data_IF_992469793231
#
_entry.id   IF_992469793231
#
_cell.length_a   1.000
_cell.length_b   1.000
_cell.length_c   1.000
_cell.angle_alpha   90.00
_cell.angle_beta   90.00
_cell.angle_gamma   90.00
#
_symmetry.space_group_name_H-M   'P 1'
#
loop_
_entity.id
_entity.type
_entity.pdbx_description
1 polymer ?
#
# COMPACT_ATOMS: atom_id res chain seq x y z
N UNK A 1 -3.34 -15.47 -11.54
CA UNK A 1 -2.84 -15.10 -11.08
C UNK A 1 -2.94 -13.53 -11.09
N UNK A 2 -3.03 -12.76 -9.90
CA UNK A 2 -3.18 -11.50 -9.71
C UNK A 2 -1.59 -10.39 -10.11
N UNK A 3 -1.90 -9.67 -11.56
CA UNK A 3 -0.91 -8.86 -12.12
C UNK A 3 -0.19 -7.97 -10.75
N UNK A 4 -0.58 -8.04 -10.03
CA UNK A 4 -0.55 -7.57 -8.78
C UNK A 4 0.40 -8.15 -7.06
N UNK A 5 1.06 -9.27 -7.93
CA UNK A 5 1.34 -10.22 -7.21
C UNK A 5 2.92 -9.19 -6.10
N UNK A 6 3.42 -8.33 -6.82
CA UNK A 6 5.02 -7.97 -6.49
C UNK A 6 4.66 -6.77 -5.18
N UNK A 7 3.56 -6.18 -5.86
CA UNK A 7 3.11 -5.25 -5.08
C UNK A 7 2.60 -6.08 -3.73
N UNK A 8 1.36 -6.65 -3.89
CA UNK A 8 1.06 -7.35 -2.44
C UNK A 8 2.08 -7.97 -1.81
N UNK A 9 3.04 -8.38 -2.04
CA UNK A 9 4.25 -8.79 -1.31
C UNK A 9 5.50 -8.25 -0.47
N UNK A 10 5.30 -7.06 -1.28
CA UNK A 10 6.27 -5.51 -1.08
C UNK A 10 5.29 -5.28 -0.19
N UNK A 11 3.92 -5.32 0.35
CA UNK A 11 3.34 -4.77 1.34
C UNK A 11 3.46 -5.36 2.44
N UNK A 12 3.29 -7.18 1.87
CA UNK A 12 3.29 -8.00 3.52
C UNK A 12 5.08 -8.15 3.65
N UNK A 13 5.94 -7.75 3.15
CA UNK A 13 7.54 -7.73 3.05
C UNK A 13 7.63 -6.65 4.67
N UNK A 14 7.03 -5.15 4.51
CA UNK A 14 6.77 -4.25 5.13
C UNK A 14 6.37 -4.56 6.31
N UNK A 15 5.02 -5.39 6.30
CA UNK A 15 4.31 -5.82 7.70
C UNK A 15 4.94 -6.80 8.80
N UNK A 16 6.01 -7.73 7.81
CA UNK A 16 6.25 -8.49 8.08
C UNK A 16 8.36 -7.99 9.30
N UNK A 17 8.73 -7.35 8.57
CA UNK A 17 9.82 -6.46 9.55
C UNK A 17 10.10 -5.50 9.72
N UNK A 18 8.29 -3.91 9.88
CA UNK A 18 8.20 -3.52 10.84
C UNK A 18 8.14 -3.92 12.33
N UNK A 19 8.83 -3.67 12.80
CA UNK A 19 8.76 -3.51 14.79
C UNK A 19 7.60 -2.81 14.94
N UNK A 20 6.57 -3.85 15.92
CA UNK A 20 5.13 -3.39 15.89
C UNK A 20 5.21 -3.00 17.32
N UNK A 21 6.30 -3.02 17.97
CA UNK A 21 6.39 -2.70 19.78
C UNK A 21 5.42 -1.68 19.44
N UNK A 22 5.48 -0.41 18.94
CA UNK A 22 5.14 0.76 19.22
C UNK A 22 3.20 0.94 19.00
N UNK A 23 2.73 1.85 19.61
CA UNK A 23 1.05 1.50 19.82
C UNK A 23 0.73 2.14 18.92
N UNK A 24 -0.59 1.46 17.90
CA UNK A 24 -1.04 2.00 16.49
C UNK A 24 -0.06 1.51 15.65
N UNK A 25 1.10 0.56 15.68
CA UNK A 25 2.09 0.23 14.41
C UNK A 25 1.68 -1.27 14.10
N UNK A 26 1.13 -1.71 15.00
CA UNK A 26 1.09 -3.31 15.21
C UNK A 26 -0.57 -3.19 13.94
N UNK A 27 -1.50 -2.06 14.64
CA UNK A 27 -2.33 -2.24 13.84
C UNK A 27 -2.33 -1.40 12.08
N UNK A 28 -1.26 -0.88 11.76
CA UNK A 28 -1.09 -0.65 10.27
C UNK A 28 -0.34 -2.07 9.78
N UNK A 29 0.73 -2.37 10.51
CA UNK A 29 0.64 -3.84 9.38
C UNK A 29 0.02 -4.73 9.62
N UNK A 30 -0.98 -4.92 10.14
CA UNK A 30 -2.66 -5.87 9.80
C UNK A 30 -3.24 -5.27 8.83
N UNK A 31 -2.93 -4.25 8.88
CA UNK A 31 -3.73 -3.30 7.83
C UNK A 31 -3.11 -3.81 6.55
N UNK A 32 -1.73 -3.57 6.24
CA UNK A 32 -0.91 -4.18 5.03
C UNK A 32 -1.15 -5.31 4.77
N UNK A 33 -1.15 -6.17 5.80
CA UNK A 33 -1.23 -7.54 5.47
C UNK A 33 -2.97 -7.89 5.17
N UNK A 34 -4.31 -7.27 4.99
CA UNK A 34 -5.52 -7.13 4.92
C UNK A 34 -5.57 -6.57 3.46
N UNK A 35 -4.66 -5.43 3.27
CA UNK A 35 -4.57 -4.73 2.09
C UNK A 35 -3.93 -5.44 0.96
N UNK A 36 -2.72 -6.63 0.86
CA UNK A 36 -2.32 -7.27 -0.25
C UNK A 36 -2.88 -8.57 -0.16
N UNK A 37 -3.45 -9.16 0.51
CA UNK A 37 -4.77 -10.17 0.61
C UNK A 37 -5.81 -10.00 -0.36
N UNK A 38 -6.39 -8.69 -0.16
CA UNK A 38 -7.56 -8.04 -1.19
C UNK A 38 -6.95 -8.06 -2.42
N UNK A 39 -5.80 -7.31 -2.30
CA UNK A 39 -5.04 -6.76 -3.74
C UNK A 39 -4.70 -8.74 -4.64
N UNK A 40 -4.46 -9.58 -3.94
CA UNK A 40 -4.21 -10.77 -4.77
C UNK A 40 -5.49 -11.63 -5.18
N UNK A 41 -6.87 -11.27 -4.14
CA UNK A 41 -7.68 -12.10 -4.34
C UNK A 41 -8.48 -11.76 -5.43
N UNK A 42 -8.36 -10.26 -4.94
CA UNK A 42 -9.92 -8.88 -6.22
C UNK A 42 -9.04 -7.81 -6.87
N UNK A 43 -7.76 -7.89 -6.67
CA UNK A 43 -7.25 -7.07 -7.21
C UNK A 43 -7.34 -5.39 -7.44
N UNK A 44 -7.74 -5.13 -6.12
CA UNK A 44 -8.39 -4.31 -5.63
C UNK A 44 -7.93 -3.66 -3.72
N UNK A 45 -7.76 -2.65 -3.49
CA UNK A 45 -7.86 -2.38 -2.35
C UNK A 45 -9.47 -2.70 -1.63
N UNK A 46 -9.01 -3.08 -0.14
CA UNK A 46 -10.69 -3.37 0.37
C UNK A 46 -9.74 -3.69 1.59
N UNK A 47 -10.73 -1.95 2.68
CA UNK A 47 -10.44 -1.76 4.21
C UNK A 47 -12.09 -1.26 4.82
N UNK A 48 -12.11 -2.07 5.36
CA UNK A 48 -13.62 -1.68 6.61
C UNK A 48 -13.29 -0.18 6.84
N UNK A 49 -14.22 -0.11 7.28
CA UNK A 49 -14.44 1.86 7.57
C UNK A 49 -14.01 2.06 8.39
N UNK A 50 -14.10 1.22 9.97
CA UNK A 50 -12.85 1.98 11.06
C UNK A 50 -11.68 2.01 10.59
N UNK A 51 -11.33 1.19 10.18
CA UNK A 51 -9.51 0.86 9.73
C UNK A 51 -8.98 1.81 8.64
N UNK A 52 -9.68 2.99 7.93
CA UNK A 52 -9.17 3.47 6.50
C UNK A 52 -8.23 4.40 7.08
N UNK A 53 -8.39 5.04 8.13
CA UNK A 53 -7.19 6.06 8.35
C UNK A 53 -6.05 5.23 8.69
N UNK A 54 -5.83 4.01 9.19
CA UNK A 54 -5.22 3.06 9.81
C UNK A 54 -4.54 2.60 8.58
N UNK A 55 -5.12 2.00 7.62
CA UNK A 55 -4.50 1.82 6.28
C UNK A 55 -3.85 3.00 5.17
N UNK A 56 -4.61 3.70 5.76
CA UNK A 56 -4.36 4.99 4.64
C UNK A 56 -2.96 5.29 5.47
N UNK A 57 -2.49 5.61 6.89
CA UNK A 57 -1.13 6.17 6.63
C UNK A 57 -0.09 4.87 6.92
N UNK A 58 -0.84 3.66 6.79
CA UNK A 58 0.81 2.35 6.56
C UNK A 58 0.60 2.75 5.36
N UNK A 59 -0.03 2.81 4.21
CA UNK A 59 0.30 3.23 2.67
C UNK A 59 1.42 3.98 2.74
N UNK A 60 0.82 5.62 3.61
CA UNK A 60 1.77 6.55 3.41
C UNK A 60 2.97 6.47 3.36
N UNK A 61 3.22 5.10 4.86
CA UNK A 61 4.22 4.75 5.57
C UNK A 61 5.30 4.35 4.42
N UNK A 62 4.43 3.07 3.86
CA UNK A 62 5.18 2.51 2.67
C UNK A 62 5.59 3.24 1.43
N UNK A 63 4.70 4.03 0.84
CA UNK A 63 4.97 4.72 -0.09
C UNK A 63 6.38 5.66 0.35
N UNK A 64 6.36 6.46 1.23
CA UNK A 64 7.76 6.95 2.20
C UNK A 64 8.98 6.14 2.13
N UNK A 65 9.38 4.96 2.89
CA UNK A 65 9.87 3.91 2.59
C UNK A 65 10.40 3.51 1.20
N UNK A 66 9.41 3.29 0.20
CA UNK A 66 10.09 3.37 -1.30
C UNK A 66 10.46 4.11 -2.08
N UNK A 67 9.93 6.08 -1.81
CA UNK A 67 10.58 6.75 -2.08
C UNK A 67 11.98 7.36 -1.67
N UNK A 68 12.22 6.90 -0.35
CA UNK A 68 13.22 7.47 0.52
C UNK A 68 14.26 6.20 0.41
N UNK A 69 14.23 5.30 0.10
CA UNK A 69 14.86 3.96 0.90
C UNK A 69 15.40 3.01 -0.84
N UNK A 70 14.38 2.75 -1.63
CA UNK A 70 14.27 1.60 -2.31
C UNK A 70 14.33 2.72 -4.21
N UNK A 71 13.82 3.45 -3.97
CA UNK A 71 13.47 4.19 -5.56
C UNK A 71 14.94 5.10 -6.06
N UNK A 72 15.98 5.59 -4.78
CA UNK A 72 17.10 5.76 -5.65
C UNK A 72 18.13 5.32 -5.75
N UNK A 73 17.99 4.07 -5.09
CA UNK A 73 18.44 2.88 -5.41
C UNK A 73 18.69 2.54 -6.60
N UNK A 74 17.47 1.83 -6.86
CA UNK A 74 16.80 1.62 -8.57
C UNK A 74 17.26 2.82 -9.25
N UNK A 75 17.47 4.27 -9.30
CA UNK A 75 18.11 4.93 -10.27
C UNK A 75 19.38 4.92 -10.42
N UNK A 76 20.39 4.53 -9.17
CA UNK A 76 21.62 4.42 -9.09
C UNK A 76 22.37 3.09 -10.11
N UNK A 77 21.27 2.16 -10.00
CA UNK A 77 21.76 0.86 -10.75
C UNK A 77 21.49 0.98 -11.79
N UNK A 78 20.64 1.83 -12.82
CA UNK A 78 19.57 2.49 -14.04
C UNK A 78 19.06 1.25 -14.72
N UNK A 79 18.39 0.19 -13.36
CA UNK A 79 17.38 -0.31 -14.05
C UNK A 79 15.71 0.18 -14.34
N UNK A 80 15.75 0.72 -15.76
CA UNK A 80 14.54 1.25 -15.82
C UNK A 80 13.50 0.85 -15.23
N UNK A 81 13.31 -0.73 -15.43
CA UNK A 81 12.24 -1.37 -15.56
C UNK A 81 11.87 -1.20 -13.56
N UNK A 82 12.74 -1.48 -12.87
CA UNK A 82 12.98 -1.52 -11.79
C UNK A 82 12.78 -0.25 -11.00
N UNK A 83 12.99 1.00 -11.48
CA UNK A 83 12.43 2.59 -11.00
C UNK A 83 11.05 2.58 -11.89
N UNK A 84 10.67 2.08 -12.73
CA UNK A 84 9.13 1.90 -13.47
C UNK A 84 8.31 1.17 -12.34
N UNK A 85 8.32 0.07 -11.75
CA UNK A 85 8.22 -0.63 -11.10
C UNK A 85 7.87 -0.09 -9.84
N UNK A 86 8.73 0.74 -9.40
CA UNK A 86 8.74 1.44 -7.82
C UNK A 86 7.80 2.54 -7.71
N UNK A 87 8.02 3.40 -8.97
CA UNK A 87 7.41 4.46 -9.30
C UNK A 87 5.81 3.78 -9.22
N UNK A 88 5.57 3.01 -9.82
CA UNK A 88 4.31 2.79 -9.92
C UNK A 88 3.56 2.21 -8.44
N UNK A 89 4.40 1.33 -8.02
CA UNK A 89 4.09 1.46 -6.46
C UNK A 89 3.67 2.39 -5.95
N UNK A 90 4.37 3.42 -5.59
CA UNK A 90 4.88 4.63 -4.93
C UNK A 90 3.23 5.54 -5.28
N UNK A 91 2.90 5.47 -6.49
CA UNK A 91 1.56 5.99 -6.83
C UNK A 91 0.45 5.64 -6.83
N UNK A 92 0.50 3.80 -6.90
CA UNK A 92 -0.41 3.45 -6.07
C UNK A 92 -0.78 3.64 -5.15
N UNK A 93 0.22 3.31 -4.06
CA UNK A 93 0.00 3.59 -2.24
C UNK A 93 -0.54 4.87 -2.33
N UNK A 94 -0.05 6.06 -2.95
CA UNK A 94 -0.31 7.49 -2.41
C UNK A 94 -1.89 7.92 -3.28
N UNK A 95 -2.19 7.18 -4.20
CA UNK A 95 -3.35 6.86 -5.13
C UNK A 95 -4.67 6.30 -3.65
N UNK A 96 -3.91 5.15 -3.06
CA UNK A 96 -4.98 4.57 -2.21
C UNK A 96 -5.01 5.54 -0.55
N UNK A 97 -4.10 6.24 -0.29
CA UNK A 97 -3.96 6.77 0.64
C UNK A 97 -4.91 8.13 0.40
N UNK A 98 -4.85 9.08 -0.73
CA UNK A 98 -5.89 9.89 -0.92
C UNK A 98 -7.45 9.12 -1.17
N UNK A 99 -7.90 8.27 -1.73
CA UNK A 99 -8.90 7.91 -1.29
C UNK A 99 -9.53 7.49 -0.22
N UNK A 100 -8.71 6.44 0.51
CA UNK A 100 -9.10 6.61 1.98
C UNK A 100 -9.39 7.06 2.76
N UNK A 101 -8.49 8.36 2.83
CA UNK A 101 -8.73 9.48 4.03
C UNK A 101 -9.83 10.65 3.59
N UNK A 102 -10.16 10.41 2.13
CA UNK A 102 -11.61 11.12 1.54
C UNK A 102 -12.49 10.45 2.23
N UNK A 103 -12.58 8.89 1.97
CA UNK A 103 -13.40 7.97 2.49
C UNK A 103 -13.94 8.06 3.95
N UNK A 104 -12.79 8.37 4.49
CA UNK A 104 -12.88 8.29 5.83
C UNK A 104 -13.41 9.62 6.70
N UNK A 105 -13.75 10.21 6.18
CA UNK A 105 -14.85 11.60 5.86
C UNK A 105 -15.37 12.13 5.43
N UNK A 106 -15.77 11.13 4.53
CA UNK A 106 -17.52 11.53 3.56
C UNK A 106 -18.43 10.09 3.59
N UNK A 107 -18.01 9.05 3.91
CA UNK A 107 -18.53 7.85 4.14
C UNK A 107 -18.50 7.47 5.40
N UNK A 108 -19.84 7.13 5.83
CA UNK A 108 -19.96 7.06 7.44
C UNK A 108 -19.36 5.82 7.70
N UNK A 109 -20.19 4.58 6.80
CA UNK A 109 -20.55 2.72 7.38
C UNK A 109 -20.02 2.37 6.28
N UNK A 110 -19.83 2.85 5.02
CA UNK A 110 -19.46 1.48 3.85
C UNK A 110 -17.90 1.13 4.15
N UNK A 111 -18.00 -0.22 3.57
CA UNK A 111 -16.14 -1.16 2.99
C UNK A 111 -15.99 0.56 1.98
N UNK A 112 -14.41 0.00 2.38
CA UNK A 112 -13.70 1.27 0.78
C UNK A 112 -13.63 0.37 0.06
N UNK A 113 -13.48 -0.07 -1.64
CA UNK A 113 -13.29 -0.72 -2.88
C UNK A 113 -12.46 0.32 -3.63
N UNK A 114 -11.16 -0.22 -3.84
CA UNK A 114 -10.82 0.48 -5.06
C UNK A 114 -10.13 -0.13 -5.80
N UNK A 115 -10.20 -0.22 -6.90
CA UNK A 115 -9.63 -1.27 -8.24
C UNK A 115 -7.90 -0.50 -8.17
N UNK A 116 -7.25 -1.51 -8.61
CA UNK A 116 -5.30 -0.60 -8.98
C UNK A 116 -5.23 -0.53 -10.39
N UNK A 117 -4.75 0.67 -10.99
CA UNK A 117 -4.12 0.30 -11.96
C UNK A 117 -3.45 -0.56 -12.56
N UNK A 118 -3.06 -1.13 -13.80
CA UNK A 118 -2.75 -1.87 -14.48
C UNK A 118 -0.68 -1.83 -13.80
N UNK A 119 -0.16 -2.50 -13.75
CA UNK A 119 0.86 -2.90 -13.26
C UNK A 119 1.67 -2.35 -14.58
N UNK A 120 3.36 -1.87 -14.81
CA UNK A 120 3.79 -1.36 -15.50
C UNK A 120 4.51 -3.32 -16.40
#
# INVERSE_FOLDING_TARGET
MSDYRFFAACLRFVARRTDAAAPGVAAMMVDLSALAEGIETAGALIVPAERRRSAARALAGVAGMLQQHILPEAVAGGDAAAEGRVRWMIDAAMAGVAELTVHAETVAAAEFRAPLPPPP
#
